data_IF_264536326561
#
_entry.id   IF_264536326561
#
_cell.length_a   1.000
_cell.length_b   1.000
_cell.length_c   1.000
_cell.angle_alpha   90.00
_cell.angle_beta   90.00
_cell.angle_gamma   90.00
#
_symmetry.space_group_name_H-M   'P 1'
#
loop_
_entity.id
_entity.type
_entity.pdbx_description
1 polymer ?
#
# COMPACT_ATOMS: atom_id res chain seq x y z
N UNK A 1 -0.61 12.85 12.65
CA UNK A 1 -1.22 12.24 11.49
C UNK A 1 -2.24 11.19 11.87
N UNK A 2 -3.32 10.88 10.58
CA UNK A 2 -4.13 9.64 10.88
C UNK A 2 -3.69 8.70 9.96
N UNK A 3 -3.77 7.52 10.48
CA UNK A 3 -3.56 6.34 9.63
C UNK A 3 -4.67 5.67 8.93
N UNK A 4 -4.52 4.85 8.08
CA UNK A 4 -5.52 4.38 7.52
C UNK A 4 -5.38 2.94 7.61
N UNK A 5 -6.93 1.74 7.54
CA UNK A 5 -6.60 0.61 6.93
C UNK A 5 -6.77 0.11 5.76
N UNK A 6 -6.21 -0.89 5.40
CA UNK A 6 -6.13 -1.30 4.22
C UNK A 6 -5.75 -2.63 4.73
N UNK A 7 -5.95 -3.78 3.25
CA UNK A 7 -5.39 -5.05 3.17
C UNK A 7 -3.98 -5.26 2.10
N UNK A 8 -3.20 -6.27 2.80
CA UNK A 8 -2.13 -6.87 2.38
C UNK A 8 -2.74 -7.75 0.86
N UNK A 9 -1.97 -7.02 -0.10
CA UNK A 9 -2.91 -7.89 -1.52
C UNK A 9 -1.30 -8.82 -1.81
N UNK A 10 -0.20 -8.77 -1.92
CA UNK A 10 0.67 -9.18 -1.55
C UNK A 10 1.81 -8.22 -2.08
N UNK A 11 3.06 -8.89 -2.69
CA UNK A 11 4.36 -8.61 -2.75
C UNK A 11 4.63 -8.78 -4.21
N UNK A 12 5.08 -7.73 -4.74
CA UNK A 12 5.53 -7.11 -6.49
C UNK A 12 6.91 -6.81 -6.36
N UNK A 13 7.35 -6.00 -7.66
CA UNK A 13 8.49 -5.31 -7.45
C UNK A 13 7.96 -4.31 -8.75
N UNK A 14 8.67 -3.01 -8.48
CA UNK A 14 8.81 -2.10 -9.46
C UNK A 14 10.19 -1.71 -10.23
N UNK A 15 10.31 -1.90 -11.48
CA UNK A 15 11.52 -1.35 -12.13
C UNK A 15 12.00 0.22 -12.17
N UNK A 16 12.79 0.84 -11.96
CA UNK A 16 13.11 2.34 -12.04
C UNK A 16 13.20 2.35 -13.60
N UNK A 17 13.53 3.45 -13.95
CA UNK A 17 14.35 3.57 -15.33
C UNK A 17 15.74 3.42 -15.40
N UNK A 18 16.12 3.86 -13.92
CA UNK A 18 17.90 3.51 -14.08
C UNK A 18 18.09 1.77 -14.12
N UNK A 19 16.87 0.83 -14.12
CA UNK A 19 17.20 -0.26 -14.35
C UNK A 19 17.15 -1.16 -12.80
N UNK A 20 16.74 -0.58 -11.77
CA UNK A 20 16.46 -1.03 -10.09
C UNK A 20 15.41 -1.48 -10.09
N UNK A 21 15.36 -2.54 -9.43
CA UNK A 21 14.50 -3.48 -9.29
C UNK A 21 13.82 -3.22 -7.94
N UNK A 22 13.30 -2.68 -7.18
CA UNK A 22 12.54 -2.59 -6.12
C UNK A 22 11.28 -3.29 -5.56
N UNK A 23 11.99 -3.78 -4.70
CA UNK A 23 10.47 -5.26 -3.64
C UNK A 23 9.08 -4.26 -3.15
N UNK A 24 8.10 -4.27 -3.25
CA UNK A 24 7.61 -3.38 -2.63
C UNK A 24 6.43 -4.44 -2.37
N UNK A 25 5.48 -4.24 -1.02
CA UNK A 25 4.36 -4.72 -0.78
C UNK A 25 3.18 -3.90 -1.04
N UNK A 26 1.74 -5.21 -1.88
CA UNK A 26 0.82 -3.72 -2.09
C UNK A 26 -0.38 -3.64 -1.05
N UNK A 27 -0.95 -2.78 -0.78
CA UNK A 27 -2.04 -2.91 0.14
C UNK A 27 -2.56 -1.42 -0.60
N UNK A 28 -4.02 -3.13 -0.65
CA UNK A 28 -5.14 -2.50 -1.07
C UNK A 28 -5.71 -1.07 -0.24
N UNK A 29 -6.05 0.11 -0.31
CA UNK A 29 -6.98 0.77 0.72
C UNK A 29 -8.41 1.19 -0.14
N UNK A 30 -9.05 1.31 0.63
CA UNK A 30 -10.62 1.48 0.24
C UNK A 30 -11.26 2.27 1.26
N UNK A 31 -12.15 2.92 0.90
CA UNK A 31 -12.66 4.35 1.94
C UNK A 31 -12.91 4.07 3.40
N UNK A 32 -11.68 4.44 4.37
CA UNK A 32 -11.80 4.50 5.36
C UNK A 32 -13.03 5.23 5.96
N UNK A 33 -13.97 4.59 6.87
CA UNK A 33 -14.85 5.22 7.52
C UNK A 33 -14.65 5.15 9.37
N UNK A 34 -14.68 6.40 9.31
CA UNK A 34 -14.69 7.02 11.34
C UNK A 34 -15.53 6.75 12.05
N UNK A 35 -15.42 5.87 12.98
CA UNK A 35 -16.77 5.49 14.23
C UNK A 35 -15.74 6.19 15.43
N UNK A 36 -17.12 6.74 16.29
CA UNK A 36 -17.06 7.48 17.26
C UNK A 36 -18.26 7.29 18.31
N UNK A 37 -18.27 5.66 17.97
CA UNK A 37 -19.51 5.68 18.92
C UNK A 37 -19.02 5.77 20.47
#
# INVERSE_FOLDING_TARGET
>A
MIGLVGKKVGMTRIFTEDGVSIPVTVIEVEANRVYSG
#
